data_IF_911130999552
#
_entry.id   IF_911130999552
#
_cell.length_a   1.000
_cell.length_b   1.000
_cell.length_c   1.000
_cell.angle_alpha   90.00
_cell.angle_beta   90.00
_cell.angle_gamma   90.00
#
_symmetry.space_group_name_H-M   'P 1'
#
loop_
_entity.id
_entity.type
_entity.pdbx_description
1 polymer ?
#
# COMPACT_ATOMS: atom_id res chain seq x y z
N UNK A 1 54.48 -18.14 -24.78
CA UNK A 1 53.55 -17.84 -25.32
C UNK A 1 52.57 -18.36 -24.37
N UNK A 2 51.07 -17.50 -24.46
CA UNK A 2 50.21 -17.87 -23.98
C UNK A 2 49.70 -18.49 -22.51
N UNK A 3 49.24 -17.28 -21.84
CA UNK A 3 47.67 -17.09 -21.22
C UNK A 3 46.94 -18.06 -20.98
N UNK A 4 46.31 -18.08 -19.54
CA UNK A 4 45.03 -18.64 -19.26
C UNK A 4 44.88 -18.66 -17.85
N UNK A 5 44.53 -17.35 -17.81
CA UNK A 5 43.72 -17.52 -16.17
C UNK A 5 42.43 -17.96 -16.09
N UNK A 6 42.44 -18.70 -14.91
CA UNK A 6 41.54 -19.46 -14.40
C UNK A 6 40.33 -18.59 -13.43
N UNK A 7 39.24 -18.55 -14.11
CA UNK A 7 38.35 -17.74 -13.74
C UNK A 7 37.46 -18.29 -12.29
N UNK A 8 38.05 -19.45 -11.53
CA UNK A 8 37.75 -20.29 -10.68
C UNK A 8 37.37 -19.66 -9.50
N UNK A 9 36.50 -18.83 -9.64
CA UNK A 9 35.57 -18.90 -8.11
C UNK A 9 34.46 -17.96 -8.19
N UNK A 10 33.56 -19.36 -8.16
CA UNK A 10 31.59 -18.43 -7.40
C UNK A 10 31.02 -17.74 -8.13
N UNK A 11 30.36 -18.70 -9.12
CA UNK A 11 29.04 -18.13 -9.72
C UNK A 11 28.13 -18.83 -8.64
N UNK A 12 28.02 -18.23 -7.35
CA UNK A 12 27.28 -18.70 -6.65
C UNK A 12 25.59 -18.13 -6.92
N UNK A 13 24.93 -18.59 -7.77
CA UNK A 13 23.91 -18.59 -8.41
C UNK A 13 23.01 -18.91 -9.35
N UNK A 14 23.36 -20.20 -10.09
CA UNK A 14 22.84 -20.91 -10.94
C UNK A 14 22.42 -22.06 -9.97
N UNK A 15 22.11 -22.91 -8.77
CA UNK A 15 21.52 -23.54 -8.41
C UNK A 15 20.29 -22.92 -7.36
N UNK A 16 20.21 -21.95 -7.77
CA UNK A 16 19.00 -21.50 -7.07
C UNK A 16 17.49 -21.11 -8.40
N UNK A 17 17.80 -21.71 -9.16
CA UNK A 17 16.73 -22.05 -10.56
C UNK A 17 15.73 -23.25 -9.64
N UNK A 18 15.12 -22.93 -8.89
CA UNK A 18 14.15 -23.62 -8.23
C UNK A 18 13.22 -24.03 -9.56
N UNK A 19 13.91 -24.69 -10.95
CA UNK A 19 13.26 -25.04 -12.04
C UNK A 19 12.73 -26.40 -11.68
N UNK A 20 11.82 -26.74 -11.00
CA UNK A 20 11.15 -28.51 -10.70
C UNK A 20 9.98 -28.11 -11.17
N UNK A 21 9.30 -29.09 -11.84
CA UNK A 21 7.64 -29.04 -12.13
C UNK A 21 6.40 -28.80 -10.54
N UNK A 22 6.10 -28.08 -10.40
CA UNK A 22 5.19 -28.31 -9.78
C UNK A 22 5.75 -27.51 -7.85
N UNK A 23 6.87 -26.28 -8.31
CA UNK A 23 6.40 -25.24 -7.25
C UNK A 23 5.10 -24.45 -7.74
N UNK A 24 3.94 -24.91 -8.03
CA UNK A 24 2.68 -24.47 -7.78
C UNK A 24 2.54 -23.51 -6.28
N UNK A 25 3.19 -22.16 -6.28
CA UNK A 25 2.99 -21.38 -5.41
C UNK A 25 1.54 -21.30 -5.55
N UNK A 26 0.76 -21.03 -4.76
CA UNK A 26 -0.85 -20.96 -4.78
C UNK A 26 -0.42 -19.78 -4.10
N UNK A 27 -0.22 -18.23 -4.47
CA UNK A 27 0.07 -17.67 -4.15
C UNK A 27 -1.35 -16.81 -3.62
N UNK A 28 -1.19 -17.18 -2.00
CA UNK A 28 -2.61 -17.02 -1.82
C UNK A 28 -3.45 -15.90 -2.63
N UNK A 29 -4.43 -16.01 -3.27
CA UNK A 29 -5.23 -15.37 -4.11
C UNK A 29 -5.50 -14.11 -3.29
N UNK A 30 -5.03 -12.73 -3.06
CA UNK A 30 -5.60 -11.74 -2.14
C UNK A 30 -6.99 -11.55 -1.86
N UNK A 31 -7.19 -11.85 -0.77
CA UNK A 31 -8.93 -11.77 -0.76
C UNK A 31 -10.00 -10.53 -1.20
N UNK A 32 -10.94 -10.26 -1.81
CA UNK A 32 -11.61 -9.23 -2.33
C UNK A 32 -11.32 -8.15 -2.02
N UNK A 33 -11.12 -8.01 -0.68
CA UNK A 33 -11.42 -6.96 0.29
C UNK A 33 -10.15 -6.19 0.38
N UNK A 34 -8.77 -6.58 0.46
CA UNK A 34 -7.50 -6.42 0.14
C UNK A 34 -7.12 -6.10 -1.27
N UNK A 35 -7.72 -7.07 -2.40
CA UNK A 35 -7.90 -6.46 -3.95
C UNK A 35 -8.59 -5.38 -3.85
N UNK A 36 -9.65 -4.80 -3.42
CA UNK A 36 -10.19 -3.62 -3.14
C UNK A 36 -9.26 -2.60 -3.08
N UNK A 37 -9.06 -2.76 -1.46
CA UNK A 37 -8.18 -1.48 -0.87
C UNK A 37 -6.90 -1.00 -1.92
N UNK A 38 -6.05 -2.12 -2.41
CA UNK A 38 -5.26 -1.56 -3.19
C UNK A 38 -5.25 -1.23 -4.10
N UNK A 39 -6.76 -1.82 -5.04
CA UNK A 39 -6.74 -0.84 -6.39
C UNK A 39 -7.50 0.33 -6.36
N UNK A 40 -8.83 0.52 -5.20
CA UNK A 40 -9.20 1.54 -5.48
C UNK A 40 -8.88 2.66 -4.39
N UNK A 41 -8.50 1.86 -3.22
CA UNK A 41 -7.96 3.03 -2.00
C UNK A 41 -6.55 3.57 -2.49
N UNK A 42 -5.36 2.57 -2.45
CA UNK A 42 -3.93 2.92 -2.35
C UNK A 42 -3.76 2.92 -3.59
N UNK A 43 -4.05 2.63 -4.98
CA UNK A 43 -3.55 3.21 -6.08
C UNK A 43 -3.41 4.44 -6.51
N UNK A 44 -2.21 4.88 -7.39
CA UNK A 44 -1.53 6.31 -7.21
C UNK A 44 -2.48 6.97 -8.29
N UNK A 45 -3.15 6.19 -9.61
CA UNK A 45 -4.52 7.10 -10.34
C UNK A 45 -5.56 7.20 -9.24
N UNK A 46 -6.04 6.94 -8.52
CA UNK A 46 -6.97 7.61 -7.59
C UNK A 46 -6.99 8.13 -6.23
N UNK A 47 -5.07 8.16 -5.72
CA UNK A 47 -5.23 9.39 -5.10
C UNK A 47 -5.07 10.80 -4.69
N UNK A 48 -5.74 11.29 -5.99
CA UNK A 48 -6.31 12.43 -5.89
C UNK A 48 -7.82 12.89 -5.53
N UNK A 49 -8.58 11.78 -5.68
CA UNK A 49 -10.05 11.55 -5.51
C UNK A 49 -9.38 11.33 -3.46
N UNK A 50 -8.68 10.06 -3.19
CA UNK A 50 -9.00 9.47 -2.29
C UNK A 50 -8.43 10.73 -1.17
N UNK A 51 -7.56 11.51 -1.60
CA UNK A 51 -7.25 12.80 -0.66
C UNK A 51 -8.62 13.64 -0.83
N UNK A 52 -8.86 14.06 -1.48
CA UNK A 52 -10.46 14.89 -1.48
C UNK A 52 -11.47 14.35 -0.46
N UNK A 53 -11.63 12.96 -0.49
CA UNK A 53 -12.08 12.10 0.52
C UNK A 53 -11.93 12.30 1.87
N UNK A 54 -10.92 11.44 2.17
CA UNK A 54 -9.90 12.02 3.04
C UNK A 54 -10.04 13.33 3.91
N UNK A 55 -9.60 14.73 3.15
CA UNK A 55 -10.23 15.80 3.87
C UNK A 55 -11.90 16.44 4.16
N UNK A 56 -12.54 16.11 3.33
CA UNK A 56 -13.59 15.95 3.69
C UNK A 56 -14.21 15.14 4.85
N UNK A 57 -13.59 14.32 5.08
CA UNK A 57 -14.15 13.26 6.57
C UNK A 57 -13.61 13.85 7.29
N UNK A 58 -11.79 14.53 7.63
CA UNK A 58 -11.16 15.15 8.43
C UNK A 58 -12.37 16.54 8.96
N UNK A 59 -12.14 17.34 7.46
CA UNK A 59 -13.42 18.92 7.96
C UNK A 59 -14.70 18.44 8.68
N UNK A 60 -15.52 17.54 8.09
CA UNK A 60 -16.45 17.20 8.59
C UNK A 60 -16.30 16.93 10.50
N UNK A 61 -15.69 16.11 10.40
CA UNK A 61 -15.15 15.73 11.92
C UNK A 61 -14.92 16.48 12.61
N UNK A 62 -13.59 17.00 12.35
CA UNK A 62 -13.71 18.62 13.11
C UNK A 62 -14.31 19.58 13.25
N UNK A 63 -15.37 19.67 12.69
CA UNK A 63 -16.39 20.31 12.95
C UNK A 63 -17.83 19.79 14.00
N UNK A 64 -17.73 18.62 13.69
CA UNK A 64 -18.32 18.14 14.95
C UNK A 64 -18.01 18.03 16.00
N UNK A 65 -16.75 17.94 16.48
CA UNK A 65 -15.81 18.34 17.26
C UNK A 65 -16.24 19.88 17.81
N UNK A 66 -15.83 20.71 16.99
CA UNK A 66 -16.06 22.00 17.32
C UNK A 66 -17.43 22.18 18.03
N UNK A 67 -18.36 22.10 16.93
CA UNK A 67 -19.92 21.79 17.83
C UNK A 67 -20.02 21.36 18.95
N UNK A 68 -19.23 20.23 19.17
CA UNK A 68 -19.96 19.77 20.36
C UNK A 68 -19.39 20.28 21.69
N UNK A 69 -17.82 20.64 21.31
CA UNK A 69 -16.98 21.59 22.63
C UNK A 69 -17.12 22.74 22.65
N UNK A 70 -18.11 23.98 21.28
CA UNK A 70 -17.68 25.32 21.31
C UNK A 70 -19.07 25.41 20.85
N UNK A 71 -20.24 24.99 20.71
CA UNK A 71 -21.61 24.81 20.57
C UNK A 71 -22.42 25.74 21.51
N UNK A 72 -22.02 25.58 22.77
CA UNK A 72 -22.36 26.75 23.61
C UNK A 72 -22.31 27.96 24.07
N UNK A 73 -20.81 28.19 23.58
CA UNK A 73 -20.46 29.50 23.09
C UNK A 73 -20.89 30.59 21.96
N UNK A 74 -21.58 29.64 20.52
CA UNK A 74 -22.05 29.82 19.42
C UNK A 74 -23.60 29.99 19.67
N UNK A 75 -24.60 29.34 20.48
CA UNK A 75 -25.46 29.33 20.77
C UNK A 75 -26.26 30.61 21.70
N UNK A 76 -26.86 31.52 21.24
CA UNK A 76 -26.67 32.59 22.47
C UNK A 76 -28.04 32.57 23.67
N UNK A 77 -27.65 32.38 25.07
CA UNK A 77 -28.35 31.64 25.81
C UNK A 77 -29.94 32.65 25.82
N UNK A 78 -30.84 32.58 25.17
CA UNK A 78 -32.41 33.62 25.57
C UNK A 78 -33.04 32.69 26.05
#
# INVERSE_FOLDING_TARGET
MSSQGSYLSAQKGFLSSASGPAANRTTPKPNFLVRFINQHILAPEHRPGNLSILWGVSVFTTGIIIARKFGDLITPVF
#
